data_IF_943325334825
#
_entry.id   IF_943325334825
#
_cell.length_a   1.000
_cell.length_b   1.000
_cell.length_c   1.000
_cell.angle_alpha   90.00
_cell.angle_beta   90.00
_cell.angle_gamma   90.00
#
_symmetry.space_group_name_H-M   'P 1'
#
loop_
_entity.id
_entity.type
_entity.pdbx_description
1 polymer ?
#
# COMPACT_ATOMS: atom_id res chain seq x y z
N UNK A 1 -11.80 24.59 -0.98
CA UNK A 1 -10.67 24.41 -2.52
C UNK A 1 -11.70 24.61 -3.30
N UNK A 2 -12.23 24.54 -4.47
CA UNK A 2 -13.24 24.84 -5.36
C UNK A 2 -13.52 23.52 -6.18
N UNK A 3 -12.22 23.16 -6.22
CA UNK A 3 -12.46 21.48 -7.17
C UNK A 3 -11.84 22.16 -8.74
N UNK A 4 -11.53 22.89 -9.17
CA UNK A 4 -11.50 23.70 -10.20
C UNK A 4 -10.27 22.83 -10.80
N UNK A 5 -9.14 22.81 -9.96
CA UNK A 5 -7.99 22.43 -10.84
C UNK A 5 -8.42 20.73 -11.03
N UNK A 6 -9.33 20.21 -10.56
CA UNK A 6 -9.38 18.53 -10.77
C UNK A 6 -10.63 18.67 -11.85
N UNK A 7 -11.12 19.27 -12.36
CA UNK A 7 -12.43 19.25 -13.27
C UNK A 7 -11.61 20.11 -14.34
N UNK A 8 -11.06 21.20 -14.43
CA UNK A 8 -10.25 22.00 -16.06
C UNK A 8 -9.42 21.69 -16.20
N UNK A 9 -8.14 21.28 -14.94
CA UNK A 9 -6.99 20.60 -15.50
C UNK A 9 -6.95 19.27 -15.75
N UNK A 10 -7.12 18.77 -14.45
CA UNK A 10 -6.48 17.36 -14.55
C UNK A 10 -7.22 15.68 -15.36
N UNK A 11 -8.75 16.79 -15.86
CA UNK A 11 -9.68 15.89 -17.02
C UNK A 11 -9.47 15.97 -18.23
N UNK A 12 -9.23 17.68 -18.69
CA UNK A 12 -8.79 18.02 -19.39
C UNK A 12 -7.86 17.78 -19.84
N UNK A 13 -6.58 17.53 -19.24
CA UNK A 13 -5.47 16.98 -19.15
C UNK A 13 -5.42 15.54 -19.38
N UNK A 14 -6.18 14.70 -19.27
CA UNK A 14 -6.11 13.15 -19.07
C UNK A 14 -4.70 12.85 -18.07
N UNK A 15 -4.68 14.04 -16.73
CA UNK A 15 -3.47 13.03 -16.13
C UNK A 15 -4.30 13.56 -14.95
N UNK A 16 -4.44 12.57 -14.01
CA UNK A 16 -5.14 11.95 -12.83
C UNK A 16 -4.36 12.51 -11.13
N UNK A 17 -3.12 11.72 -11.61
CA UNK A 17 -1.84 11.65 -10.73
C UNK A 17 -1.21 13.22 -10.43
N UNK A 18 -0.71 13.56 -9.13
CA UNK A 18 0.05 15.04 -8.69
C UNK A 18 1.41 14.22 -8.09
N UNK A 19 2.62 14.96 -8.68
CA UNK A 19 2.72 16.45 -9.44
C UNK A 19 2.95 15.94 -10.66
N UNK A 20 2.26 17.24 -11.68
CA UNK A 20 2.42 16.97 -12.84
C UNK A 20 3.06 17.76 -13.75
N UNK A 21 4.23 18.06 -14.78
CA UNK A 21 4.81 18.92 -15.56
C UNK A 21 4.28 19.30 -16.70
N UNK A 22 3.69 20.41 -16.50
CA UNK A 22 3.31 20.92 -18.34
C UNK A 22 4.59 21.88 -18.78
N UNK A 23 4.65 20.90 -19.88
CA UNK A 23 5.99 22.27 -20.25
C UNK A 23 5.32 22.83 -21.64
N UNK A 24 5.67 24.17 -22.04
CA UNK A 24 4.80 25.06 -22.53
C UNK A 24 6.10 25.13 -23.74
N UNK A 25 5.80 25.17 -25.18
CA UNK A 25 7.58 24.92 -26.06
C UNK A 25 7.54 26.74 -26.44
N UNK A 26 8.30 27.20 -27.30
CA UNK A 26 8.05 28.03 -27.79
C UNK A 26 7.23 29.40 -29.01
N UNK A 27 6.22 28.39 -29.13
CA UNK A 27 5.13 28.16 -30.16
C UNK A 27 3.72 28.34 -29.55
N UNK A 28 4.15 28.43 -27.98
CA UNK A 28 2.73 28.80 -27.18
C UNK A 28 2.14 27.06 -27.05
N UNK A 29 2.40 25.77 -27.71
CA UNK A 29 1.75 25.27 -27.21
C UNK A 29 2.16 24.00 -26.29
N UNK A 30 1.64 23.11 -25.80
CA UNK A 30 1.70 22.03 -24.91
C UNK A 30 2.76 21.17 -25.50
N UNK A 31 3.82 20.89 -24.97
CA UNK A 31 5.13 19.98 -25.59
C UNK A 31 4.55 18.72 -24.76
N UNK A 32 5.01 18.54 -23.84
CA UNK A 32 4.86 17.81 -22.72
C UNK A 32 3.90 17.84 -21.76
N UNK A 33 3.05 17.01 -21.21
CA UNK A 33 2.28 16.44 -19.81
C UNK A 33 2.61 15.07 -19.27
N UNK A 34 3.76 14.95 -18.00
CA UNK A 34 4.05 13.76 -17.41
C UNK A 34 4.73 14.34 -16.06
N UNK A 35 5.40 13.06 -16.15
CA UNK A 35 6.42 12.93 -14.71
C UNK A 35 7.60 14.23 -14.32
N UNK A 36 7.78 14.37 -13.14
CA UNK A 36 9.08 16.17 -13.33
C UNK A 36 10.23 15.13 -13.34
N UNK A 37 10.57 13.94 -12.90
CA UNK A 37 11.63 12.75 -13.42
C UNK A 37 12.35 12.69 -15.03
N UNK A 38 11.10 13.12 -15.98
CA UNK A 38 11.10 12.79 -17.49
C UNK A 38 11.99 14.64 -17.83
N UNK A 39 11.82 15.57 -16.74
CA UNK A 39 11.62 16.57 -17.16
C UNK A 39 13.54 17.20 -17.75
N UNK A 40 14.44 16.23 -17.42
CA UNK A 40 16.01 16.46 -17.48
C UNK A 40 15.76 16.08 -19.12
N UNK A 41 15.49 14.93 -19.57
CA UNK A 41 15.38 14.20 -20.74
C UNK A 41 14.64 15.37 -21.82
N UNK A 42 13.10 15.97 -21.54
CA UNK A 42 12.30 16.02 -22.33
C UNK A 42 13.00 18.25 -22.52
N UNK A 43 13.56 18.41 -21.58
CA UNK A 43 13.75 20.19 -21.65
C UNK A 43 14.53 20.57 -22.60
N UNK A 44 15.64 19.79 -22.61
CA UNK A 44 16.86 20.53 -23.72
C UNK A 44 15.95 19.53 -24.94
N UNK A 45 15.29 18.93 -25.02
CA UNK A 45 14.85 18.25 -27.11
C UNK A 45 13.41 19.40 -27.06
N UNK A 46 12.88 20.37 -26.12
CA UNK A 46 11.82 20.88 -26.45
C UNK A 46 12.40 22.61 -26.89
N UNK A 47 13.82 22.76 -25.95
CA UNK A 47 14.54 24.07 -26.48
C UNK A 47 15.04 23.76 -27.40
N UNK A 48 15.52 22.70 -27.88
CA UNK A 48 16.19 22.55 -29.65
C UNK A 48 15.09 22.73 -30.71
N UNK A 49 14.12 22.16 -29.98
CA UNK A 49 13.25 21.43 -31.43
C UNK A 49 12.34 20.35 -31.80
N UNK A 50 13.36 19.45 -30.91
CA UNK A 50 13.86 18.02 -31.90
C UNK A 50 12.01 17.31 -31.02
N UNK A 51 11.77 18.05 -29.84
CA UNK A 51 10.58 16.72 -29.24
C UNK A 51 9.51 16.76 -29.96
N UNK A 52 8.91 17.72 -30.52
CA UNK A 52 7.57 18.29 -31.37
C UNK A 52 6.99 16.67 -31.76
N UNK A 53 7.97 16.39 -33.10
CA UNK A 53 8.27 15.45 -34.42
C UNK A 53 8.19 14.41 -34.07
N UNK A 54 9.26 13.99 -32.80
CA UNK A 54 9.96 12.64 -32.39
C UNK A 54 9.12 11.89 -32.50
N UNK A 55 9.25 10.43 -32.57
CA UNK A 55 8.88 8.97 -31.65
C UNK A 55 8.30 8.76 -30.09
N UNK A 56 9.40 9.38 -29.55
CA UNK A 56 9.27 9.67 -28.03
C UNK A 56 8.34 10.27 -27.36
N UNK A 57 7.94 11.73 -28.50
CA UNK A 57 6.81 12.63 -27.65
C UNK A 57 5.73 11.21 -27.78
N UNK A 58 5.45 11.34 -29.12
CA UNK A 58 4.32 10.20 -29.68
C UNK A 58 3.93 9.44 -28.67
N UNK A 59 5.00 8.22 -28.00
CA UNK A 59 4.82 7.41 -27.44
C UNK A 59 4.54 7.84 -25.81
N UNK A 60 5.22 8.59 -25.37
CA UNK A 60 4.53 9.66 -24.15
C UNK A 60 3.36 10.17 -24.11
N UNK A 61 2.92 10.95 -24.71
CA UNK A 61 1.08 11.16 -25.86
C UNK A 61 0.39 9.75 -25.25
N UNK A 62 1.15 8.83 -25.84
CA UNK A 62 0.07 7.58 -25.91
C UNK A 62 -0.55 6.59 -24.61
N UNK A 63 1.53 6.75 -23.88
CA UNK A 63 1.02 5.84 -22.99
C UNK A 63 -0.07 6.81 -21.97
N UNK A 64 0.11 8.29 -21.58
CA UNK A 64 -0.23 9.39 -20.93
C UNK A 64 -1.97 8.95 -21.08
N UNK A 65 -2.11 8.60 -22.18
CA UNK A 65 -3.82 8.89 -22.81
C UNK A 65 -3.90 6.99 -21.99
N UNK A 66 -3.11 6.10 -22.37
CA UNK A 66 -3.49 4.52 -21.64
C UNK A 66 -3.51 5.18 -20.34
N UNK A 67 -2.68 5.35 -19.88
CA UNK A 67 -2.72 5.67 -18.45
C UNK A 67 -4.18 6.35 -17.52
N UNK A 68 -4.59 7.49 -18.31
CA UNK A 68 -5.87 7.71 -18.08
C UNK A 68 -6.72 7.05 -18.53
N UNK A 69 -6.82 6.31 -19.62
CA UNK A 69 -8.04 5.47 -19.65
C UNK A 69 -8.52 3.95 -18.31
N UNK A 70 -6.96 3.89 -17.54
CA UNK A 70 -7.34 3.08 -16.72
C UNK A 70 -7.36 3.97 -14.98
N UNK A 71 -6.90 4.88 -15.07
CA UNK A 71 -7.19 5.83 -13.94
C UNK A 71 -8.73 6.10 -13.35
N UNK A 72 -9.00 6.74 -15.02
CA UNK A 72 -10.38 7.82 -14.82
C UNK A 72 -11.59 6.76 -14.62
N UNK A 73 -11.89 5.50 -14.86
CA UNK A 73 -12.92 4.75 -14.03
C UNK A 73 -12.66 3.95 -12.48
N UNK A 74 -11.37 4.03 -12.00
CA UNK A 74 -11.17 3.58 -11.00
C UNK A 74 -11.37 5.11 -9.57
N UNK A 75 -10.80 6.18 -10.55
CA UNK A 75 -10.98 7.71 -9.73
C UNK A 75 -12.88 7.86 -9.60
N UNK A 76 -13.49 7.83 -10.67
CA UNK A 76 -14.82 7.55 -10.82
C UNK A 76 -15.73 6.76 -9.56
N UNK A 77 -15.11 5.43 -9.39
CA UNK A 77 -15.21 4.68 -8.42
C UNK A 77 -15.13 5.27 -7.18
N UNK A 78 -13.99 5.68 -6.88
CA UNK A 78 -13.75 6.51 -5.64
C UNK A 78 -14.34 6.93 -4.91
N UNK A 79 -14.44 8.25 -6.04
CA UNK A 79 -15.60 8.95 -6.23
C UNK A 79 -16.90 8.97 -5.68
N UNK A 80 -17.36 7.50 -6.62
CA UNK A 80 -18.40 7.12 -6.33
C UNK A 80 -18.45 6.69 -4.78
N UNK A 81 -17.81 5.89 -4.14
CA UNK A 81 -17.33 5.10 -2.44
C UNK A 81 -17.84 6.04 -2.15
N UNK A 82 -16.48 7.23 -2.16
CA UNK A 82 -16.61 8.38 -0.86
C UNK A 82 -17.73 9.28 -0.68
N UNK A 83 -18.66 9.57 -1.87
CA UNK A 83 -20.04 10.58 -2.21
C UNK A 83 -21.01 9.20 -1.35
N UNK A 84 -21.02 8.51 -1.28
CA UNK A 84 -22.24 6.94 -0.86
C UNK A 84 -21.18 7.14 1.00
N UNK A 85 -20.53 6.75 0.74
CA UNK A 85 -19.71 6.73 2.64
C UNK A 85 -20.20 8.31 3.46
N UNK A 86 -20.04 9.52 2.83
CA UNK A 86 -20.27 10.71 3.07
C UNK A 86 -21.73 10.95 3.84
N UNK A 87 -22.63 9.93 2.92
CA UNK A 87 -23.86 10.21 3.17
C UNK A 87 -24.51 8.69 4.21
N UNK A 88 -23.52 7.86 4.56
CA UNK A 88 -24.14 6.59 4.99
C UNK A 88 -24.32 6.10 3.99
N UNK A 89 -24.31 6.01 3.16
CA UNK A 89 -24.89 4.79 2.09
C UNK A 89 -23.78 3.89 1.96
N UNK A 90 -23.92 3.14 3.09
CA UNK A 90 -23.16 1.92 2.62
C UNK A 90 -22.95 0.71 2.21
N UNK A 91 -24.57 0.63 1.48
CA UNK A 91 -24.42 -0.24 -0.03
C UNK A 91 -24.79 0.09 -1.00
N UNK A 92 -24.87 1.25 -1.40
CA UNK A 92 -24.51 2.14 -2.46
C UNK A 92 -22.76 2.13 -2.65
N UNK A 93 -22.03 2.48 -1.53
CA UNK A 93 -20.41 2.23 -1.09
C UNK A 93 -20.10 0.52 -1.58
N UNK A 94 -20.71 -0.58 -1.06
CA UNK A 94 -20.58 -1.62 -1.44
C UNK A 94 -20.21 -2.33 -2.45
N UNK A 95 -21.09 -1.77 -3.64
CA UNK A 95 -21.90 -2.22 -4.64
C UNK A 95 -20.92 -1.54 -5.43
N UNK A 96 -20.35 -0.33 -5.55
CA UNK A 96 -19.08 0.98 -6.01
C UNK A 96 -17.52 -0.22 -5.89
N UNK A 97 -17.75 -0.61 -4.45
CA UNK A 97 -16.06 -0.92 -5.02
C UNK A 97 -16.44 -3.11 -5.50
N UNK A 98 -17.41 -3.23 -5.07
CA UNK A 98 -17.65 -4.48 -5.90
C UNK A 98 -17.47 -4.48 -7.52
N UNK A 99 -17.82 -3.37 -8.49
CA UNK A 99 -18.12 -3.20 -9.36
C UNK A 99 -16.21 -3.03 -9.40
N UNK A 100 -16.03 -2.11 -8.82
CA UNK A 100 -14.26 -2.06 -8.94
C UNK A 100 -13.43 -3.33 -8.74
N UNK A 101 -13.82 -3.88 -8.03
CA UNK A 101 -13.32 -5.59 -8.03
C UNK A 101 -13.69 -6.38 -9.58
N UNK A 102 -14.58 -6.63 -9.98
CA UNK A 102 -14.92 -6.61 -11.39
C UNK A 102 -14.13 -6.01 -12.39
N UNK A 103 -14.32 -4.96 -12.58
CA UNK A 103 -13.64 -3.94 -13.88
C UNK A 103 -11.75 -4.19 -13.25
N UNK A 104 -11.53 -4.07 -12.44
CA UNK A 104 -10.11 -3.91 -11.90
C UNK A 104 -9.56 -4.75 -10.57
N UNK A 105 -9.65 -6.55 -11.02
CA UNK A 105 -9.25 -7.50 -10.01
C UNK A 105 -8.07 -7.49 -9.57
N UNK A 106 -7.03 -6.87 -10.25
CA UNK A 106 -5.24 -6.52 -10.10
C UNK A 106 -5.34 -5.41 -9.07
N UNK A 107 -6.24 -4.76 -8.86
CA UNK A 107 -6.18 -3.55 -8.04
C UNK A 107 -6.72 -3.90 -6.18
N UNK A 108 -5.21 -4.05 -5.39
CA UNK A 108 -5.19 -4.12 -3.83
C UNK A 108 -6.13 -3.64 -3.09
N UNK A 109 -6.86 -2.24 -3.77
CA UNK A 109 -7.16 -0.73 -2.77
C UNK A 109 -8.44 -1.64 -2.96
N UNK A 110 -9.37 -1.90 -3.80
CA UNK A 110 -10.63 -2.54 -3.77
C UNK A 110 -11.00 -3.66 -3.04
N UNK A 111 -10.19 -4.80 -3.06
CA UNK A 111 -9.86 -6.40 -2.32
C UNK A 111 -10.19 -5.40 -0.55
N UNK A 112 -9.11 -4.77 -0.27
CA UNK A 112 -9.01 -3.93 1.40
C UNK A 112 -10.35 -3.14 1.66
N UNK A 113 -11.03 -2.37 0.79
CA UNK A 113 -11.97 -1.46 1.04
C UNK A 113 -13.28 -2.40 0.82
N UNK A 114 -13.40 -3.54 0.35
CA UNK A 114 -14.53 -4.54 0.71
C UNK A 114 -14.22 -4.98 1.86
N UNK A 115 -12.84 -5.53 2.19
CA UNK A 115 -13.19 -6.16 3.64
C UNK A 115 -13.14 -5.01 4.63
N UNK A 116 -12.49 -3.73 4.57
CA UNK A 116 -12.81 -2.86 5.73
C UNK A 116 -14.18 -2.20 5.88
N UNK A 117 -15.30 -2.37 4.23
CA UNK A 117 -16.55 -1.68 5.02
C UNK A 117 -17.50 -2.72 5.50
N UNK A 118 -17.27 -4.30 5.03
CA UNK A 118 -17.52 -5.27 5.95
C UNK A 118 -17.46 -5.72 6.99
N UNK A 119 -16.63 -5.19 7.56
CA UNK A 119 -16.29 -5.41 8.94
C UNK A 119 -15.99 -4.72 10.31
N UNK A 120 -15.58 -3.10 9.52
CA UNK A 120 -15.80 -1.92 10.35
C UNK A 120 -16.62 -1.06 10.42
N UNK A 121 -18.36 -1.14 9.35
CA UNK A 121 -19.26 -0.19 9.15
C UNK A 121 -19.95 -1.52 9.21
N UNK A 122 -20.19 -2.17 8.19
CA UNK A 122 -21.73 -2.51 8.16
C UNK A 122 -21.53 -4.21 9.32
N UNK A 123 -20.58 -4.37 9.80
CA UNK A 123 -20.22 -5.63 10.87
C UNK A 123 -20.69 -6.81 10.20
N UNK A 124 -20.81 -7.46 8.97
CA UNK A 124 -21.40 -8.74 8.21
C UNK A 124 -20.41 -8.91 8.11
N UNK A 125 -19.95 -10.03 9.65
CA UNK A 125 -18.71 -11.04 9.92
C UNK A 125 -18.87 -12.52 8.73
N UNK A 126 -20.06 -12.83 8.06
CA UNK A 126 -20.55 -13.80 7.47
C UNK A 126 -19.52 -13.47 6.16
N UNK A 127 -20.15 -11.79 5.12
CA UNK A 127 -19.76 -11.61 4.48
C UNK A 127 -17.93 -11.52 4.35
N UNK A 128 -17.78 -10.71 5.66
CA UNK A 128 -16.19 -10.51 5.94
C UNK A 128 -15.67 -11.86 5.78
N UNK A 129 -16.02 -12.83 5.98
CA UNK A 129 -15.22 -14.29 5.77
C UNK A 129 -15.13 -14.87 4.69
N UNK A 130 -16.26 -14.57 3.96
CA UNK A 130 -15.88 -14.79 2.14
C UNK A 130 -15.23 -14.13 1.57
N UNK A 131 -15.00 -12.60 1.92
CA UNK A 131 -14.43 -12.50 0.94
C UNK A 131 -13.09 -11.96 1.54
N UNK A 132 -12.44 -12.34 2.17
CA UNK A 132 -10.98 -12.00 3.15
C UNK A 132 -10.18 -13.22 2.83
N UNK A 133 -11.23 -14.65 3.03
CA UNK A 133 -11.11 -15.78 2.43
C UNK A 133 -10.80 -15.79 0.86
N UNK A 134 -11.47 -15.12 -0.10
CA UNK A 134 -11.22 -15.35 -1.57
C UNK A 134 -9.89 -14.10 -1.15
N UNK A 135 -9.75 -13.19 -0.75
CA UNK A 135 -8.79 -12.44 -1.10
C UNK A 135 -7.37 -12.82 -0.52
N UNK A 136 -6.98 -13.34 0.49
CA UNK A 136 -6.17 -14.02 0.32
C UNK A 136 -5.48 -15.74 0.13
N UNK A 137 -6.56 -15.99 -0.90
CA UNK A 137 -6.61 -17.25 -1.44
C UNK A 137 -5.87 -16.70 -2.66
N UNK A 138 -6.63 -15.39 -3.71
CA UNK A 138 -5.89 -14.49 -4.03
C UNK A 138 -4.56 -14.51 -4.41
N UNK A 139 -3.89 -13.70 -3.03
CA UNK A 139 -2.55 -13.41 -2.64
C UNK A 139 -1.79 -15.00 -2.93
N UNK A 140 -2.00 -15.84 -2.09
CA UNK A 140 -1.31 -17.12 -2.41
C UNK A 140 -1.02 -17.44 -3.94
N UNK A 141 -2.42 -17.36 -4.61
CA UNK A 141 -2.20 -17.57 -6.09
C UNK A 141 -1.08 -16.49 -6.54
N UNK A 142 -1.51 -15.48 -6.71
CA UNK A 142 -0.46 -14.94 -7.47
C UNK A 142 1.20 -14.43 -6.87
N UNK A 143 1.12 -14.89 -5.00
CA UNK A 143 2.54 -15.00 -4.78
C UNK A 143 3.18 -13.89 -5.08
N UNK A 144 2.40 -12.91 -4.62
CA UNK A 144 3.17 -11.48 -4.63
C UNK A 144 3.24 -10.97 -3.48
N UNK A 145 4.54 -10.49 -3.13
CA UNK A 145 4.57 -9.71 -1.50
C UNK A 145 3.58 -9.15 -1.39
N UNK A 146 3.18 -7.72 -2.35
CA UNK A 146 2.17 -6.66 -1.74
C UNK A 146 0.95 -7.77 -1.38
N UNK A 147 0.02 -8.58 -2.12
CA UNK A 147 -0.75 -9.00 -2.13
C UNK A 147 -0.91 -9.87 -0.54
N UNK A 148 0.29 -10.64 -0.49
CA UNK A 148 0.37 -11.47 0.65
C UNK A 148 0.09 -10.79 1.56
N UNK A 149 1.38 -9.47 1.69
CA UNK A 149 1.22 -8.62 2.89
C UNK A 149 -0.28 -8.01 3.15
N UNK A 150 -0.82 -7.60 2.28
CA UNK A 150 -2.37 -6.95 2.32
C UNK A 150 -2.77 -7.65 3.25
N UNK A 151 -3.05 -9.17 2.48
CA UNK A 151 -4.36 -10.08 2.90
C UNK A 151 -3.69 -10.52 4.36
N UNK A 152 -2.61 -10.31 4.79
CA UNK A 152 -2.01 -10.78 6.07
C UNK A 152 -2.47 -9.91 7.13
N UNK A 153 -2.53 -8.32 6.67
CA UNK A 153 -3.10 -6.96 7.35
C UNK A 153 -4.63 -7.28 7.56
N UNK A 154 -5.08 -7.56 6.54
CA UNK A 154 -6.70 -8.01 6.80
C UNK A 154 -7.06 -8.83 7.60
N UNK A 155 -5.64 -9.86 7.80
CA UNK A 155 -6.32 -10.92 8.88
C UNK A 155 -6.39 -10.50 9.87
N UNK A 156 -4.95 -10.09 10.48
CA UNK A 156 -4.60 -9.92 11.76
C UNK A 156 -4.05 -8.42 11.98
N UNK A 157 -4.44 -7.63 11.39
CA UNK A 157 -4.07 -5.82 11.48
C UNK A 157 -4.79 -5.61 12.64
N UNK A 158 -3.92 -4.49 13.57
CA UNK A 158 -4.50 -3.77 14.57
C UNK A 158 -6.18 -3.12 14.83
N UNK A 159 -6.25 -3.12 13.29
CA UNK A 159 -7.35 -2.47 13.17
C UNK A 159 -8.74 -2.18 13.69
N UNK A 160 -9.09 -3.70 13.18
CA UNK A 160 -10.41 -4.08 13.36
C UNK A 160 -10.90 -5.38 14.46
N UNK A 161 -11.86 -5.24 14.68
CA UNK A 161 -12.65 -6.46 15.96
C UNK A 161 -12.83 -8.21 14.99
N UNK A 162 -11.59 -8.81 15.10
CA UNK A 162 -11.91 -10.22 14.59
C UNK A 162 -12.47 -11.16 15.23
N UNK A 163 -13.19 -10.67 16.33
CA UNK A 163 -13.66 -11.52 16.87
C UNK A 163 -15.01 -12.95 16.78
N UNK A 164 -15.62 -12.27 15.77
CA UNK A 164 -16.69 -13.31 14.93
C UNK A 164 -15.78 -13.84 14.18
N UNK A 165 -14.93 -14.20 13.48
CA UNK A 165 -14.78 -14.54 12.36
C UNK A 165 -13.34 -16.12 13.25
N UNK A 166 -13.35 -17.21 12.71
CA UNK A 166 -12.96 -18.29 12.99
C UNK A 166 -11.52 -18.37 13.24
N UNK A 167 -11.11 -18.39 14.50
CA UNK A 167 -9.78 -18.13 14.61
C UNK A 167 -8.72 -19.25 14.27
N UNK A 168 -8.95 -20.72 14.00
CA UNK A 168 -8.23 -21.91 13.76
C UNK A 168 -7.62 -21.16 12.16
N UNK A 169 -8.70 -21.12 11.47
CA UNK A 169 -8.42 -20.70 10.06
C UNK A 169 -7.95 -19.18 9.57
N UNK A 170 -8.02 -18.52 10.09
CA UNK A 170 -7.09 -17.19 9.84
C UNK A 170 -6.16 -17.42 10.46
N UNK A 171 -5.62 -17.85 11.42
CA UNK A 171 -4.33 -18.47 11.95
C UNK A 171 -3.42 -19.35 10.96
N UNK A 172 -4.32 -20.44 10.42
CA UNK A 172 -3.50 -21.22 9.14
C UNK A 172 -3.24 -20.43 7.74
N UNK A 173 -4.35 -19.28 7.31
CA UNK A 173 -3.89 -18.70 6.51
C UNK A 173 -2.91 -18.23 6.60
N UNK A 174 -2.81 -17.40 7.85
CA UNK A 174 -1.99 -15.76 8.02
C UNK A 174 -0.46 -16.80 8.18
N UNK A 175 -0.42 -17.87 9.00
CA UNK A 175 1.05 -18.43 8.94
C UNK A 175 1.13 -18.84 7.25
N UNK A 176 0.45 -19.35 6.51
CA UNK A 176 0.88 -19.96 5.07
C UNK A 176 1.23 -18.13 4.63
N UNK A 177 0.56 -16.96 4.32
CA UNK A 177 0.67 -15.88 4.00
C UNK A 177 2.38 -15.45 4.50
N UNK A 178 2.74 -15.48 5.82
CA UNK A 178 3.60 -15.49 6.39
C UNK A 178 4.94 -16.02 5.83
N UNK A 179 5.00 -17.20 5.47
CA UNK A 179 5.51 -18.39 4.99
C UNK A 179 6.27 -17.92 3.96
N UNK A 180 5.08 -17.24 3.03
CA UNK A 180 5.64 -16.90 1.55
C UNK A 180 6.17 -15.98 1.65
N UNK A 181 5.32 -14.59 2.26
CA UNK A 181 6.51 -13.41 2.49
C UNK A 181 7.80 -13.51 3.10
N UNK A 182 8.16 -14.63 3.66
CA UNK A 182 9.44 -14.65 4.49
C UNK A 182 10.39 -15.36 3.19
N UNK A 183 9.81 -15.89 2.00
CA UNK A 183 10.54 -16.45 1.33
C UNK A 183 11.15 -15.78 0.37
N UNK A 184 10.06 -14.76 -0.16
CA UNK A 184 10.66 -13.33 -0.98
C UNK A 184 11.18 -12.39 -0.15
N UNK A 185 11.27 -12.29 1.17
CA UNK A 185 12.00 -11.26 1.42
C UNK A 185 13.44 -11.00 1.05
N UNK A 186 13.96 -12.13 0.77
CA UNK A 186 15.57 -11.89 0.87
C UNK A 186 15.99 -11.01 -0.85
N UNK A 187 14.89 -11.07 -1.44
CA UNK A 187 15.02 -10.45 -2.57
C UNK A 187 14.83 -8.59 -3.30
N UNK A 188 14.44 -8.21 -1.84
CA UNK A 188 13.96 -6.73 -1.52
C UNK A 188 14.89 -6.23 -0.71
N UNK A 189 14.35 -4.43 -1.27
CA UNK A 189 15.60 -3.50 -0.46
C UNK A 189 15.32 -3.53 1.27
N UNK A 190 16.19 -2.83 1.70
CA UNK A 190 15.82 -2.91 3.36
C UNK A 190 14.51 -2.41 3.66
N UNK A 191 13.81 -0.96 3.64
CA UNK A 191 12.01 -0.34 3.82
C UNK A 191 11.71 -1.97 3.23
N UNK A 192 11.18 -2.36 2.67
CA UNK A 192 10.29 -3.44 2.20
C UNK A 192 10.22 -4.47 3.21
N UNK A 193 11.93 -5.12 3.64
CA UNK A 193 12.15 -5.79 4.08
C UNK A 193 11.47 -5.78 5.40
N UNK A 194 12.24 -4.83 6.32
CA UNK A 194 10.99 -4.31 7.21
C UNK A 194 10.38 -4.05 7.55
N UNK A 195 9.20 -3.72 6.73
CA UNK A 195 8.01 -3.94 7.07
C UNK A 195 7.61 -5.46 7.32
N UNK A 196 7.77 -6.07 5.82
CA UNK A 196 7.31 -7.71 5.90
C UNK A 196 7.90 -7.89 7.38
N UNK A 197 8.72 -8.14 7.82
CA UNK A 197 8.83 -8.83 9.39
C UNK A 197 8.11 -8.14 10.02
N UNK A 198 7.67 -6.90 10.34
CA UNK A 198 7.07 -6.01 11.49
C UNK A 198 5.70 -6.81 11.56
N UNK A 199 5.24 -7.03 9.98
CA UNK A 199 3.63 -7.26 9.88
C UNK A 199 3.95 -8.98 10.48
N UNK A 200 4.58 -9.41 10.07
CA UNK A 200 4.39 -11.22 10.85
C UNK A 200 4.67 -11.45 11.71
N UNK A 201 6.01 -10.55 12.51
CA UNK A 201 5.85 -10.59 14.14
C UNK A 201 4.72 -10.17 14.76
N UNK A 202 4.30 -9.39 14.24
CA UNK A 202 2.83 -9.16 14.98
C UNK A 202 1.48 -10.15 14.97
N UNK A 203 1.72 -10.86 13.45
CA UNK A 203 0.58 -12.00 13.95
C UNK A 203 1.53 -12.70 14.87
N UNK A 204 2.61 -13.61 14.97
CA UNK A 204 2.98 -14.43 15.72
C UNK A 204 3.06 -13.99 16.85
N UNK A 205 2.81 -13.01 17.35
CA UNK A 205 2.77 -12.31 18.71
C UNK A 205 1.02 -12.40 19.13
N UNK A 206 0.29 -11.90 18.39
CA UNK A 206 -1.14 -12.33 18.52
C UNK A 206 -1.82 -13.31 18.34
N UNK A 207 -1.32 -14.03 17.40
CA UNK A 207 -1.01 -16.02 17.57
C UNK A 207 -0.60 -16.54 19.06
N UNK A 208 -0.02 -16.01 19.95
CA UNK A 208 0.87 -16.82 20.48
C UNK A 208 1.82 -16.83 20.63
N UNK A 209 2.48 -16.92 19.23
CA UNK A 209 4.20 -17.71 19.24
C UNK A 209 4.78 -16.45 19.35
N UNK A 210 5.15 -15.90 20.60
CA UNK A 210 5.78 -14.96 21.01
C UNK A 210 7.08 -15.30 20.83
N UNK A 211 8.12 -16.36 20.60
CA UNK A 211 9.22 -16.81 20.82
C UNK A 211 9.90 -16.12 19.34
N UNK A 212 8.83 -16.39 18.30
CA UNK A 212 9.01 -16.37 16.83
C UNK A 212 9.04 -14.72 16.96
N UNK A 213 8.04 -14.30 17.13
CA UNK A 213 7.89 -13.04 17.07
C UNK A 213 9.05 -11.89 17.53
N UNK A 214 9.56 -11.98 18.81
CA UNK A 214 10.98 -11.68 19.24
C UNK A 214 11.74 -12.26 18.42
N UNK A 215 11.79 -13.12 17.74
CA UNK A 215 13.05 -13.94 16.54
C UNK A 215 13.12 -13.03 15.12
N UNK A 216 11.63 -12.17 14.80
CA UNK A 216 11.51 -11.84 13.67
C UNK A 216 12.29 -10.24 13.76
N UNK A 217 11.63 -9.45 14.90
CA UNK A 217 12.16 -8.41 15.25
C UNK A 217 13.57 -8.31 15.58
N UNK A 218 14.06 -9.35 16.31
CA UNK A 218 15.59 -9.29 16.42
C UNK A 218 16.23 -9.22 14.56
N UNK A 219 15.81 -10.15 13.97
CA UNK A 219 16.70 -10.46 12.58
C UNK A 219 16.09 -8.76 12.01
N UNK A 220 15.21 -8.33 12.15
CA UNK A 220 14.96 -7.13 11.57
C UNK A 220 15.82 -5.63 11.89
N UNK A 221 15.75 -5.77 13.09
CA UNK A 221 17.06 -4.95 14.26
C UNK A 221 18.49 -4.92 13.54
N UNK A 222 18.70 -6.61 13.18
CA UNK A 222 20.30 -6.22 12.86
C UNK A 222 20.32 -6.13 11.66
N UNK A 223 19.33 -6.50 10.12
CA UNK A 223 19.73 -6.28 9.12
C UNK A 223 19.14 -4.23 8.64
N UNK A 224 18.30 -3.70 9.61
CA UNK A 224 18.45 -2.28 9.86
C UNK A 224 19.29 -2.33 10.32
N UNK A 225 20.18 -2.35 11.07
CA UNK A 225 21.50 -1.80 11.80
C UNK A 225 22.44 -2.18 10.51
N UNK A 226 22.88 -3.37 10.01
CA UNK A 226 23.65 -3.08 8.28
C UNK A 226 23.71 -2.86 7.06
N UNK A 227 22.28 -1.85 7.15
CA UNK A 227 21.02 -1.32 5.69
C UNK A 227 21.86 -0.05 5.62
N UNK A 228 22.43 -0.04 4.01
CA UNK A 228 22.87 1.43 3.81
C UNK A 228 21.24 2.30 3.50
N UNK A 229 21.13 2.60 4.70
CA UNK A 229 19.77 3.92 5.17
C UNK A 229 20.45 5.22 5.13
N UNK A 230 19.81 6.37 5.07
CA UNK A 230 20.33 7.41 6.31
C UNK A 230 20.40 7.57 7.48
N UNK A 231 21.10 8.37 8.10
CA UNK A 231 20.92 7.54 9.99
C UNK A 231 19.91 8.27 10.20
N UNK A 232 19.22 9.13 10.12
CA UNK A 232 18.02 9.45 11.01
C UNK A 232 16.76 8.38 10.38
N UNK A 233 16.75 7.93 9.47
CA UNK A 233 15.37 6.87 9.05
C UNK A 233 15.93 5.83 9.33
N UNK A 234 17.56 5.65 9.39
CA UNK A 234 18.32 4.08 10.26
C UNK A 234 18.07 4.30 11.80
N UNK A 235 17.62 5.24 12.55
CA UNK A 235 17.42 5.59 14.46
C UNK A 235 16.00 5.25 14.24
N UNK A 236 15.64 6.21 13.65
CA UNK A 236 13.81 5.93 13.61
C UNK A 236 13.31 4.33 13.28
N UNK A 237 14.07 3.85 12.33
CA UNK A 237 13.18 2.33 12.24
C UNK A 237 14.28 1.41 13.45
N UNK A 238 15.43 1.57 13.98
CA UNK A 238 15.68 0.83 15.22
C UNK A 238 14.79 1.25 16.33
N UNK A 239 14.70 2.30 16.85
CA UNK A 239 13.72 2.90 17.72
C UNK A 239 12.44 1.91 17.81
N UNK A 240 11.59 2.00 16.61
CA UNK A 240 10.19 1.76 16.69
C UNK A 240 10.67 0.40 16.91
N UNK A 241 11.69 -0.63 15.89
CA UNK A 241 11.72 -2.15 16.24
C UNK A 241 12.09 -2.48 17.95
N UNK A 242 12.45 -1.60 18.74
CA UNK A 242 13.29 -1.71 20.20
C UNK A 242 12.26 -1.47 20.85
N UNK A 243 11.60 -0.77 20.34
CA UNK A 243 9.98 -0.08 21.41
C UNK A 243 9.15 -2.01 21.37
N UNK A 244 8.92 -2.08 19.69
CA UNK A 244 8.23 -3.61 19.42
C UNK A 244 8.77 -4.78 21.03
N UNK A 245 9.69 -4.67 20.45
CA UNK A 245 11.07 -6.10 21.42
C UNK A 245 10.49 -5.64 22.87
N UNK A 246 10.75 -4.57 23.38
CA UNK A 246 10.60 -4.32 24.70
C UNK A 246 8.93 -4.69 24.87
N UNK A 247 8.58 -4.75 24.01
CA UNK A 247 6.64 -5.20 24.41
C UNK A 247 6.65 -6.24 24.34
N UNK A 248 7.08 -6.98 23.63
CA UNK A 248 6.88 -8.51 23.50
C UNK A 248 7.93 -9.16 24.66
N UNK A 249 8.91 -8.26 25.04
CA UNK A 249 9.82 -9.77 25.68
C UNK A 249 9.70 -9.06 27.32
N UNK A 250 8.50 -7.78 27.50
CA UNK A 250 8.19 -7.65 28.69
C UNK A 250 9.40 -6.97 29.30
N UNK A 251 10.26 -6.85 28.90
CA UNK A 251 11.66 -6.00 29.42
C UNK A 251 12.16 -4.48 29.13
N UNK A 252 13.35 -4.04 29.86
CA UNK A 252 13.92 -2.86 28.67
C UNK A 252 15.14 -3.66 27.79
N UNK A 253 15.03 -3.37 26.76
CA UNK A 253 15.97 -3.98 25.75
C UNK A 253 16.88 -2.81 25.03
N UNK A 254 18.26 -2.81 24.56
CA UNK A 254 19.10 -2.11 23.84
C UNK A 254 19.44 -2.39 22.97
N UNK A 255 20.01 -1.73 21.80
CA UNK A 255 20.70 -2.39 21.11
C UNK A 255 21.18 -1.11 19.98
N UNK A 256 22.71 -0.84 19.89
CA UNK A 256 23.38 0.28 19.25
C UNK A 256 23.36 1.36 20.06
N UNK A 257 23.24 1.30 21.38
CA UNK A 257 23.14 2.64 21.98
C UNK A 257 21.88 3.28 22.11
N UNK A 258 21.01 2.48 21.58
CA UNK A 258 19.27 3.24 21.83
C UNK A 258 18.68 1.83 22.90
N UNK A 259 18.05 2.45 23.55
CA UNK A 259 17.08 1.83 24.57
C UNK A 259 15.77 2.13 24.37
N UNK A 260 15.16 0.97 24.88
CA UNK A 260 13.27 0.78 24.77
C UNK A 260 12.84 0.09 26.12
N UNK A 261 11.74 0.32 26.40
CA UNK A 261 10.74 0.04 27.68
C UNK A 261 9.49 -0.71 27.31
N UNK A 262 8.74 -1.29 27.79
CA UNK A 262 7.69 -1.94 27.87
C UNK A 262 6.84 -0.17 28.37
N UNK A 263 5.98 -0.08 26.86
CA UNK A 263 4.66 0.99 27.87
C UNK A 263 3.98 0.48 29.21
N UNK A 264 4.26 0.97 30.09
CA UNK A 264 3.48 1.29 31.60
C UNK A 264 1.81 1.38 31.02
N UNK A 265 1.27 -0.53 31.19
CA UNK A 265 -0.27 -0.14 31.32
C UNK A 265 -0.32 1.28 32.56
N UNK A 266 -1.13 2.00 31.67
CA UNK A 266 -1.98 3.00 32.50
C UNK A 266 -3.37 2.40 33.01
#
# INVERSE_FOLDING_TARGET
YSGEMDEDWLKASLSFAVPRAFVVDRDGRIAFIGDLVKLEDVLPKVIDGSWRASAEAKNAEKARVAEAEIDAPQKALRRRIRAAADIEDWKTALSAIEEGIILFPDNIWFHQKHVEILIGVMRDMEAVWIVLGQFARTAIERNSEDWLLAALQQLYGPIYDYSGLPLAERSSMAKELSERILRLCPQHDAPLRYYSYRTIAFYYHESGDNDRAVDLIEQALKFVDGASLPDVEKHERMAQLLQTLAEYKGEQVCYGGICAAPRKQC
#
